data_IF_812202830975
#
_entry.id   IF_812202830975
#
_cell.length_a   1.000
_cell.length_b   1.000
_cell.length_c   1.000
_cell.angle_alpha   90.00
_cell.angle_beta   90.00
_cell.angle_gamma   90.00
#
_symmetry.space_group_name_H-M   'P 1'
#
loop_
_entity.id
_entity.type
_entity.pdbx_description
1 polymer ?
#
# COMPACT_ATOMS: atom_id res chain seq x y z
N UNK A 1 15.32 15.73 -6.52
CA UNK A 1 15.41 14.77 -5.18
C UNK A 1 16.39 14.34 -5.02
N UNK A 2 17.32 14.84 -3.18
CA UNK A 2 18.14 14.55 -2.82
C UNK A 2 17.43 12.66 -2.32
N UNK A 3 18.90 11.63 -1.96
CA UNK A 3 18.06 11.36 -1.11
C UNK A 3 17.90 10.92 0.20
N UNK A 4 17.89 11.85 0.68
CA UNK A 4 18.00 12.58 2.11
C UNK A 4 16.22 12.50 2.31
N UNK A 5 15.85 13.55 1.49
CA UNK A 5 14.22 13.63 1.29
C UNK A 5 13.54 12.70 1.07
N UNK A 6 14.14 11.51 -0.30
CA UNK A 6 13.27 11.03 -0.21
C UNK A 6 12.95 9.63 0.64
N UNK A 7 14.46 9.66 1.83
CA UNK A 7 13.98 9.13 2.84
C UNK A 7 12.99 9.34 3.87
N UNK A 8 13.16 10.89 3.97
CA UNK A 8 12.33 11.59 5.22
C UNK A 8 10.55 11.26 4.58
N UNK A 9 10.71 11.59 3.05
CA UNK A 9 8.97 11.30 2.37
C UNK A 9 8.67 9.89 2.52
N UNK A 10 9.32 9.33 2.19
CA UNK A 10 8.97 7.47 2.50
C UNK A 10 9.01 7.53 4.21
N UNK A 11 10.01 8.17 4.93
CA UNK A 11 9.52 7.87 6.48
C UNK A 11 7.71 8.12 6.75
N UNK A 12 7.96 9.40 5.98
CA UNK A 12 6.03 10.17 6.62
C UNK A 12 5.11 8.91 5.57
N UNK A 13 5.16 8.59 4.61
CA UNK A 13 4.18 7.49 4.10
C UNK A 13 4.00 6.53 5.01
N UNK A 14 4.88 5.93 5.16
CA UNK A 14 5.14 4.47 6.32
C UNK A 14 4.35 4.68 7.37
N UNK A 15 4.99 5.69 8.45
CA UNK A 15 3.91 6.53 9.89
C UNK A 15 2.62 6.83 9.62
N UNK A 16 2.17 7.22 8.54
CA UNK A 16 0.46 7.22 8.10
C UNK A 16 0.41 5.80 7.51
N UNK A 17 0.92 4.33 6.81
CA UNK A 17 0.51 3.63 6.94
C UNK A 17 0.46 2.84 8.49
N UNK A 18 1.28 2.89 9.33
CA UNK A 18 1.18 2.14 10.53
C UNK A 18 -0.05 2.79 11.00
N UNK A 19 -0.47 4.28 10.91
CA UNK A 19 -1.12 4.19 11.95
C UNK A 19 -2.50 3.64 11.05
N UNK A 20 -2.99 4.06 9.72
CA UNK A 20 -4.00 3.54 8.95
C UNK A 20 -4.42 1.87 9.83
N UNK A 21 -3.26 1.04 9.85
CA UNK A 21 -3.46 -0.17 10.12
C UNK A 21 -3.42 -0.17 11.37
N UNK A 22 -2.94 0.77 12.80
CA UNK A 22 -3.97 0.86 13.88
C UNK A 22 -5.31 0.68 13.85
N UNK A 23 -5.81 2.02 13.29
CA UNK A 23 -7.10 2.02 13.09
C UNK A 23 -8.16 0.95 12.80
N UNK A 24 -7.13 0.22 12.02
CA UNK A 24 -8.46 -1.21 11.16
C UNK A 24 -8.63 -2.32 12.32
N UNK A 25 -7.16 -2.13 12.82
CA UNK A 25 -6.76 -3.40 13.99
C UNK A 25 -7.84 -2.90 15.00
N UNK A 26 -7.97 -1.61 15.37
CA UNK A 26 -9.20 -1.10 16.39
C UNK A 26 -10.49 -1.93 16.24
N UNK A 27 -11.06 -1.58 14.66
CA UNK A 27 -12.36 -1.44 14.49
C UNK A 27 -12.70 -2.82 14.47
N UNK A 28 -11.99 -3.82 13.54
CA UNK A 28 -11.62 -5.35 13.81
C UNK A 28 -12.11 -5.68 15.21
N UNK A 29 -10.94 -5.43 16.51
CA UNK A 29 -11.09 -5.45 17.81
C UNK A 29 -13.00 -5.47 18.24
N UNK A 30 -13.52 -3.92 17.96
CA UNK A 30 -14.73 -3.49 18.18
C UNK A 30 -15.43 -4.51 17.68
N UNK A 31 -15.59 -4.75 16.28
CA UNK A 31 -16.45 -5.37 15.84
C UNK A 31 -16.44 -7.12 15.92
N UNK A 32 -15.41 -7.72 16.78
CA UNK A 32 -15.22 -9.31 17.11
C UNK A 32 -16.29 -9.51 18.06
N UNK A 33 -16.42 -8.29 18.61
CA UNK A 33 -17.72 -8.41 19.82
C UNK A 33 -19.39 -8.15 19.89
N UNK A 34 -19.37 -7.32 18.45
CA UNK A 34 -20.81 -7.08 18.15
C UNK A 34 -20.40 -7.61 16.65
N UNK A 35 -21.89 -7.68 16.33
CA UNK A 35 -22.10 -7.63 14.35
C UNK A 35 -21.82 -5.80 13.83
N UNK A 36 -21.24 -5.74 12.51
CA UNK A 36 -20.79 -4.79 12.24
C UNK A 36 -22.23 -4.14 11.82
N UNK A 37 -21.68 -2.78 11.97
CA UNK A 37 -22.69 -1.69 11.86
C UNK A 37 -22.35 -0.93 10.18
N UNK A 38 -23.22 -0.43 9.86
CA UNK A 38 -22.68 0.36 8.36
C UNK A 38 -21.15 1.29 8.82
N UNK A 39 -21.02 1.79 9.63
CA UNK A 39 -20.19 3.27 10.09
C UNK A 39 -18.71 2.19 10.10
N UNK A 40 -18.89 0.88 10.95
CA UNK A 40 -18.28 0.08 11.07
C UNK A 40 -17.39 -0.29 9.25
N UNK A 41 -17.97 -1.10 9.00
CA UNK A 41 -17.96 -0.82 7.24
C UNK A 41 -17.53 -0.04 6.54
N UNK A 42 -17.72 1.01 6.46
CA UNK A 42 -17.42 2.24 5.69
C UNK A 42 -16.51 3.01 6.55
N UNK A 43 -16.02 2.62 7.78
CA UNK A 43 -14.64 2.90 8.12
C UNK A 43 -13.72 2.07 7.65
N UNK A 44 -13.72 0.85 8.17
CA UNK A 44 -12.92 -0.04 7.24
C UNK A 44 -12.60 0.17 6.16
N UNK A 45 -13.60 0.26 5.18
CA UNK A 45 -13.04 0.15 3.81
C UNK A 45 -12.35 1.97 3.10
N UNK A 46 -12.69 2.48 4.26
CA UNK A 46 -12.02 3.97 3.96
C UNK A 46 -10.77 3.49 4.25
N UNK A 47 -10.15 2.81 5.68
CA UNK A 47 -8.79 2.59 6.20
C UNK A 47 -8.28 1.56 4.86
N UNK A 48 -9.11 0.63 4.41
CA UNK A 48 -7.90 -0.57 3.18
C UNK A 48 -7.88 0.40 2.09
N UNK A 49 -8.60 1.48 1.57
CA UNK A 49 -8.13 2.08 0.28
C UNK A 49 -7.39 2.48 1.00
N UNK A 50 -7.09 3.58 2.07
CA UNK A 50 -5.94 4.37 2.28
C UNK A 50 -4.64 3.06 2.66
N UNK A 51 -4.82 2.33 3.11
CA UNK A 51 -3.64 1.75 2.57
C UNK A 51 -2.85 1.02 1.78
N UNK A 52 -3.85 1.10 0.83
CA UNK A 52 -3.21 0.60 -0.46
C UNK A 52 -2.89 2.21 -0.80
N UNK A 53 -3.40 3.63 -1.24
CA UNK A 53 -2.81 4.38 -1.10
C UNK A 53 -1.62 5.25 -0.88
N UNK A 54 -1.30 4.78 0.60
CA UNK A 54 0.03 4.90 0.97
C UNK A 54 0.91 3.92 0.28
N UNK A 55 0.94 2.72 0.11
CA UNK A 55 2.07 2.36 -1.31
C UNK A 55 1.76 2.82 -2.01
N UNK A 56 1.05 3.27 -2.68
CA UNK A 56 1.07 3.49 -4.06
C UNK A 56 2.02 4.63 -4.00
N UNK A 57 1.52 5.89 -2.80
CA UNK A 57 2.48 7.10 -2.63
C UNK A 57 4.14 6.77 -2.70
N UNK A 58 4.63 5.84 -1.95
CA UNK A 58 5.85 5.17 -1.78
C UNK A 58 5.91 5.23 -3.05
N UNK A 59 5.10 3.91 -4.09
CA UNK A 59 5.61 4.06 -5.17
C UNK A 59 5.85 5.23 -6.20
N UNK A 60 4.73 6.57 -5.83
CA UNK A 60 5.28 7.25 -6.85
C UNK A 60 6.42 8.19 -6.48
N UNK A 61 6.81 8.77 -5.08
CA UNK A 61 7.88 9.16 -4.48
C UNK A 61 9.49 8.48 -5.35
N UNK A 62 9.62 7.21 -5.13
CA UNK A 62 10.69 6.21 -5.73
C UNK A 62 10.73 6.66 -7.36
N UNK A 63 9.22 6.44 -8.31
CA UNK A 63 9.61 6.70 -9.58
C UNK A 63 10.29 8.16 -10.14
N UNK A 64 9.60 9.06 -8.85
CA UNK A 64 9.72 10.74 -9.10
C UNK A 64 11.66 11.04 -9.15
N UNK A 65 11.70 9.89 -7.76
CA UNK A 65 13.10 10.21 -7.46
C UNK A 65 14.29 9.77 -8.12
N UNK A 66 14.04 8.88 -8.91
CA UNK A 66 14.73 8.32 -10.36
C UNK A 66 14.40 8.80 -11.29
N UNK A 67 13.74 9.92 -11.45
CA UNK A 67 13.29 10.80 -13.15
C UNK A 67 12.73 10.10 -13.97
N UNK A 68 11.70 9.15 -13.21
CA UNK A 68 11.04 8.10 -14.33
C UNK A 68 9.87 9.37 -14.28
N UNK A 69 9.14 9.72 -15.50
CA UNK A 69 7.44 9.93 -15.49
C UNK A 69 6.68 8.84 -15.10
N UNK A 70 5.82 9.74 -14.74
CA UNK A 70 4.86 8.64 -13.65
C UNK A 70 3.44 7.85 -15.78
N UNK A 71 3.31 6.66 -15.02
CA UNK A 71 2.37 6.48 -16.15
C UNK A 71 0.86 7.48 -15.77
N UNK A 72 0.24 7.67 -16.93
CA UNK A 72 -1.01 8.55 -17.27
C UNK A 72 -1.97 7.00 -17.84
N UNK A 73 -3.52 7.76 -18.12
CA UNK A 73 -4.34 7.21 -18.37
C UNK A 73 -5.25 6.12 -17.34
N UNK A 74 -5.53 5.39 -17.85
CA UNK A 74 -7.00 4.70 -17.32
C UNK A 74 -6.28 3.83 -16.21
N UNK A 75 -5.16 3.17 -16.87
CA UNK A 75 -4.79 2.19 -16.02
C UNK A 75 -3.05 2.47 -15.62
N UNK A 76 -3.31 3.75 -14.96
CA UNK A 76 -2.05 4.22 -14.28
C UNK A 76 -1.71 3.45 -12.61
N UNK A 77 -2.78 2.83 -12.12
CA UNK A 77 -2.24 2.85 -11.14
C UNK A 77 -1.81 1.22 -11.29
N UNK A 78 -2.55 0.29 -11.99
CA UNK A 78 -2.02 -0.98 -12.48
C UNK A 78 -0.42 -0.89 -13.11
N UNK A 79 0.00 0.31 -14.09
CA UNK A 79 0.84 0.20 -14.42
C UNK A 79 2.26 1.21 -13.43
N UNK A 80 1.76 1.42 -12.58
CA UNK A 80 2.86 1.83 -12.23
C UNK A 80 3.01 0.82 -10.54
N UNK A 81 2.07 -0.11 -10.37
CA UNK A 81 2.32 -1.05 -9.72
C UNK A 81 3.29 -1.81 -10.39
N UNK A 82 2.79 -2.71 -11.66
CA UNK A 82 3.79 -3.43 -12.29
C UNK A 82 5.25 -3.13 -12.26
N UNK A 83 5.37 -2.15 -12.56
CA UNK A 83 7.09 -1.42 -12.56
C UNK A 83 7.64 -2.09 -11.17
N UNK A 84 7.31 -2.04 -10.60
CA UNK A 84 7.99 -2.81 -8.99
C UNK A 84 7.55 -4.48 -9.10
N UNK A 85 6.99 -5.10 -9.47
CA UNK A 85 7.21 -6.48 -9.49
C UNK A 85 7.89 -7.37 -10.77
N UNK A 86 8.21 -8.78 -10.95
CA UNK A 86 8.74 -9.24 -11.47
C UNK A 86 8.44 -8.94 -12.52
N UNK A 87 9.51 -8.95 -13.65
CA UNK A 87 10.61 -7.99 -13.33
C UNK A 87 10.54 -6.84 -13.57
N UNK A 88 11.37 -6.06 -12.37
CA UNK A 88 11.27 -4.80 -12.35
C UNK A 88 11.47 -3.92 -13.18
N UNK A 89 11.22 -3.13 -13.45
CA UNK A 89 11.68 -1.35 -14.45
C UNK A 89 12.75 -0.68 -14.34
N UNK A 90 14.12 -1.23 -14.58
CA UNK A 90 14.95 -0.80 -14.46
C UNK A 90 14.94 1.01 -14.44
N UNK A 91 15.44 1.43 -13.56
CA UNK A 91 16.17 1.69 -12.15
C UNK A 91 15.62 1.02 -11.16
N UNK A 92 14.43 1.03 -11.21
CA UNK A 92 12.94 0.83 -10.05
C UNK A 92 13.32 -0.80 -9.83
N UNK A 93 13.89 -0.77 -8.15
CA UNK A 93 13.93 -1.88 -7.42
C UNK A 93 12.45 -3.01 -7.48
N UNK A 94 12.97 -3.97 -7.12
CA UNK A 94 11.55 -4.98 -6.84
C UNK A 94 11.06 -5.30 -5.73
N UNK A 95 9.78 -4.78 -5.05
CA UNK A 95 9.31 -4.57 -3.85
C UNK A 95 8.39 -5.67 -3.50
N UNK A 96 7.77 -6.08 -4.48
CA UNK A 96 6.91 -6.98 -4.84
C UNK A 96 7.05 -8.26 -5.51
N UNK A 97 7.62 -9.17 -4.99
CA UNK A 97 7.70 -10.66 -5.71
C UNK A 97 6.06 -11.10 -5.59
N UNK A 98 6.10 -12.53 -6.36
CA UNK A 98 4.40 -12.87 -7.11
C UNK A 98 3.49 -13.06 -6.41
N UNK A 99 3.80 -13.54 -4.77
CA UNK A 99 3.06 -13.59 -3.74
C UNK A 99 2.52 -12.46 -3.45
N UNK A 100 3.23 -11.45 -3.05
CA UNK A 100 3.14 -9.91 -2.47
C UNK A 100 2.32 -9.01 -3.58
N UNK A 101 2.53 -9.44 -4.63
CA UNK A 101 1.90 -8.98 -5.87
C UNK A 101 0.46 -9.55 -5.91
N UNK A 102 0.17 -10.95 -5.65
CA UNK A 102 -1.27 -10.85 -5.77
C UNK A 102 -2.07 -10.72 -4.95
N UNK A 103 -0.93 -10.94 -3.45
CA UNK A 103 -2.21 -10.06 -1.97
C UNK A 103 -2.30 -8.66 -2.42
N UNK A 104 -1.29 -8.02 -2.50
CA UNK A 104 -1.86 -6.11 -3.03
C UNK A 104 -3.01 -6.08 -4.09
N UNK A 105 -2.47 -7.02 -5.05
CA UNK A 105 -3.95 -6.62 -5.99
C UNK A 105 -4.76 -7.03 -5.82
N UNK A 106 -5.44 -7.64 -4.86
CA UNK A 106 -6.82 -7.64 -4.09
C UNK A 106 -7.17 -6.04 -3.52
N UNK A 107 -6.17 -5.74 -2.73
CA UNK A 107 -6.60 -4.51 -2.15
C UNK A 107 -6.81 -2.92 -3.01
N UNK A 108 -6.14 -3.18 -3.85
CA UNK A 108 -6.38 -2.26 -5.39
C UNK A 108 -7.55 -2.26 -6.17
N UNK A 109 -7.65 -3.75 -5.98
CA UNK A 109 -9.67 -3.61 -6.75
C UNK A 109 -10.20 -3.43 -5.44
N UNK A 110 -10.40 -3.78 -4.39
CA UNK A 110 -11.23 -3.92 -3.25
C UNK A 110 -11.09 -1.97 -3.16
N UNK A 111 -9.78 -1.16 -3.46
CA UNK A 111 -10.01 0.48 -3.33
C UNK A 111 -11.00 0.88 -4.70
N UNK A 112 -11.11 0.16 -5.51
CA UNK A 112 -11.66 0.91 -6.87
C UNK A 112 -13.47 0.45 -6.60
N UNK A 113 -14.01 -0.86 -5.50
CA UNK A 113 -15.37 -1.14 -5.38
C UNK A 113 -15.26 0.50 -4.40
N UNK A 114 -14.19 0.44 -3.37
CA UNK A 114 -14.96 1.66 -2.31
C UNK A 114 -15.38 3.48 -3.43
N UNK A 115 -14.72 3.29 -3.90
CA UNK A 115 -14.73 4.91 -4.68
C UNK A 115 -15.97 4.56 -5.29
N UNK A 116 -16.35 3.61 -5.87
CA UNK A 116 -17.80 3.38 -6.59
C UNK A 116 -18.92 2.99 -6.28
N UNK A 117 -18.57 2.53 -5.18
CA UNK A 117 -20.23 1.79 -4.04
C UNK A 117 -20.57 2.75 -2.72
N UNK A 118 -21.88 2.09 -2.09
CA UNK A 118 -21.72 3.09 -0.40
C UNK A 118 -21.46 1.78 0.36
N UNK A 119 -21.33 2.36 1.22
CA UNK A 119 -20.92 1.80 2.58
C UNK A 119 -21.70 0.36 2.87
N UNK A 120 -23.37 1.10 2.74
CA UNK A 120 -24.16 -0.15 2.85
C UNK A 120 -24.27 -1.43 2.57
N UNK A 121 -23.28 -1.24 0.95
CA UNK A 121 -23.57 -2.59 0.84
C UNK A 121 -21.91 -3.26 0.42
N UNK A 122 -21.26 -2.64 1.33
CA UNK A 122 -20.14 -3.43 1.43
C UNK A 122 -20.03 -4.55 2.34
N UNK A 123 -18.95 -5.42 2.09
CA UNK A 123 -19.55 -6.82 1.93
C UNK A 123 -18.10 -7.37 3.73
N UNK A 124 -18.54 -7.47 5.25
CA UNK A 124 -17.61 -7.36 5.73
C UNK A 124 -16.94 -9.02 5.74
N UNK A 125 -17.33 -9.61 5.15
CA UNK A 125 -16.66 -10.98 5.26
C UNK A 125 -15.14 -10.83 4.05
N UNK A 126 -15.18 -9.82 3.11
CA UNK A 126 -14.09 -9.51 2.65
C UNK A 126 -13.23 -8.71 2.75
N UNK A 127 -13.69 -7.37 3.96
CA UNK A 127 -13.00 -6.62 4.48
C UNK A 127 -12.43 -7.64 5.55
N UNK A 128 -12.86 -8.35 6.42
CA UNK A 128 -12.37 -9.27 7.16
C UNK A 128 -10.90 -9.87 6.98
N UNK A 129 -11.18 -10.27 5.60
CA UNK A 129 -9.95 -11.05 5.77
C UNK A 129 -8.93 -10.14 4.80
N UNK A 130 -8.94 -9.29 4.06
CA UNK A 130 -7.76 -8.20 4.11
C UNK A 130 -7.38 -7.53 5.31
N UNK A 131 -7.96 -7.32 6.43
CA UNK A 131 -7.94 -6.67 7.66
C UNK A 131 -7.10 -7.78 8.17
N UNK A 132 -7.34 -9.09 8.26
CA UNK A 132 -6.25 -10.17 8.92
C UNK A 132 -5.02 -10.36 8.36
N UNK A 133 -4.94 -9.55 7.25
CA UNK A 133 -3.54 -10.08 6.23
C UNK A 133 -2.61 -8.98 6.32
N UNK A 134 -3.37 -7.41 6.40
CA UNK A 134 -2.69 -6.37 6.36
C UNK A 134 -1.43 -6.13 7.01
N UNK A 135 -1.30 -6.83 8.43
CA UNK A 135 0.01 -6.46 9.00
C UNK A 135 0.66 -7.63 8.32
N UNK A 136 1.02 -8.35 8.44
CA UNK A 136 2.02 -9.35 7.44
C UNK A 136 2.79 -8.59 6.01
N UNK A 137 1.24 -8.38 5.32
CA UNK A 137 1.80 -7.56 4.04
C UNK A 137 2.46 -6.38 4.29
N UNK A 138 2.00 -5.49 5.26
CA UNK A 138 3.01 -4.17 5.69
C UNK A 138 4.16 -4.63 5.69
N UNK A 139 4.33 -5.49 6.61
CA UNK A 139 5.77 -6.07 7.49
C UNK A 139 6.61 -6.69 5.90
N UNK A 140 5.84 -7.30 4.92
CA UNK A 140 6.89 -7.94 3.63
C UNK A 140 7.70 -6.52 2.80
N UNK A 141 6.61 -5.68 2.94
CA UNK A 141 6.72 -4.58 2.14
C UNK A 141 7.67 -3.84 2.40
N UNK A 142 7.57 -2.79 3.97
CA UNK A 142 9.09 -2.96 4.75
C UNK A 142 10.11 -3.14 4.72
N UNK A 143 10.35 -4.87 4.78
CA UNK A 143 11.27 -5.89 4.32
C UNK A 143 12.08 -5.39 3.71
N UNK A 144 11.10 -5.13 1.83
CA UNK A 144 11.99 -5.01 0.85
C UNK A 144 12.20 -3.55 0.50
N UNK A 145 11.77 -2.37 1.18
CA UNK A 145 11.51 -1.03 1.38
C UNK A 145 12.80 -0.65 1.75
N UNK A 146 13.04 -1.45 2.96
CA UNK A 146 14.50 -1.22 3.95
C UNK A 146 15.80 -1.15 3.19
N UNK A 147 15.14 -2.81 2.64
CA UNK A 147 16.42 -3.26 1.59
C UNK A 147 16.90 -2.08 0.44
N UNK A 148 16.01 -1.71 -0.36
CA UNK A 148 16.09 -0.94 -1.15
C UNK A 148 16.69 0.51 -0.36
N UNK A 149 15.83 1.25 0.19
CA UNK A 149 16.87 2.34 1.35
C UNK A 149 18.27 2.04 1.27
N UNK A 150 18.73 0.91 1.80
CA UNK A 150 20.23 0.47 2.05
C UNK A 150 21.09 0.36 1.10
N UNK A 151 20.59 -0.47 -0.06
CA UNK A 151 21.44 -0.31 -1.69
C UNK A 151 21.50 0.93 -1.98
N UNK A 152 20.14 2.21 -1.84
CA UNK A 152 20.88 3.29 -2.02
C UNK A 152 22.20 4.54 -1.38
N UNK A 153 21.88 3.99 -0.13
CA UNK A 153 23.36 4.40 0.75
C UNK A 153 24.09 3.88 0.45
N UNK A 154 24.29 2.81 0.02
CA UNK A 154 26.05 1.98 -0.60
C UNK A 154 26.50 2.44 -1.58
N UNK A 155 25.51 2.97 -2.74
CA UNK A 155 25.74 2.94 -3.88
C UNK A 155 26.40 4.37 -4.27
N UNK A 156 26.52 5.05 -3.19
CA UNK A 156 27.05 6.38 -2.97
C UNK A 156 28.36 6.49 -2.17
N UNK A 157 28.71 5.54 -1.19
CA UNK A 157 29.63 5.63 -0.93
C UNK A 157 31.25 4.89 -1.22
N UNK A 158 30.64 4.88 -2.76
CA UNK A 158 32.42 4.38 -3.58
C UNK A 158 32.41 5.08 -4.62
#
# INVERSE_FOLDING_TARGET
MKREELQEEIGIEVENIRITIQELNAIYRDVGKMAPTVRDKTAAAAFLAQFYNGIENVLKRITRFHGIPLPTGDTWHVDLFRRFCVPPMHPLPLLFDESLASELAAYRKFRHVVHHGYGFQLEWERMDEGIRHVDDIFMRFQERLEAYMRNLQSTTAS
#
